data_IF_739392398134
#
_entry.id   IF_739392398134
#
_cell.length_a   1.000
_cell.length_b   1.000
_cell.length_c   1.000
_cell.angle_alpha   90.00
_cell.angle_beta   90.00
_cell.angle_gamma   90.00
#
_symmetry.space_group_name_H-M   'P 1'
#
loop_
_entity.id
_entity.type
_entity.pdbx_description
1 polymer ?
#
# COMPACT_ATOMS: atom_id res chain seq x y z
N UNK A 1 -16.60 -51.47 39.46
CA UNK A 1 -15.74 -50.46 40.11
C UNK A 1 -14.90 -50.26 38.70
N UNK A 2 -15.95 -49.07 37.97
CA UNK A 2 -15.08 -48.76 36.96
C UNK A 2 -15.22 -47.14 36.72
N UNK A 3 -13.82 -46.20 37.24
CA UNK A 3 -13.90 -44.71 37.14
C UNK A 3 -14.64 -44.10 35.91
N UNK A 4 -15.56 -43.71 35.55
CA UNK A 4 -15.68 -42.37 34.63
C UNK A 4 -14.90 -40.84 35.14
N UNK A 5 -14.20 -40.79 33.91
CA UNK A 5 -13.05 -39.75 33.96
C UNK A 5 -13.80 -38.65 33.43
N UNK A 6 -14.05 -37.41 33.87
CA UNK A 6 -14.55 -36.16 33.57
C UNK A 6 -14.00 -35.83 32.44
N UNK A 7 -14.42 -35.85 31.02
CA UNK A 7 -13.81 -34.98 30.96
C UNK A 7 -13.65 -33.72 30.58
N UNK A 8 -12.28 -32.79 30.91
CA UNK A 8 -12.34 -31.00 30.96
C UNK A 8 -12.88 -30.54 29.71
N UNK A 9 -14.20 -29.78 30.27
CA UNK A 9 -14.84 -29.32 28.61
C UNK A 9 -14.23 -28.05 28.70
N UNK A 10 -13.61 -28.36 26.93
CA UNK A 10 -12.12 -27.80 26.65
C UNK A 10 -13.01 -25.66 26.27
N UNK A 11 -12.46 -24.86 26.58
CA UNK A 11 -13.33 -23.49 26.27
C UNK A 11 -12.71 -23.52 24.72
N UNK A 12 -13.90 -22.64 24.61
CA UNK A 12 -14.15 -22.83 23.01
C UNK A 12 -12.72 -22.16 22.40
N UNK A 13 -12.90 -22.36 21.22
CA UNK A 13 -11.16 -21.87 20.43
C UNK A 13 -11.25 -20.53 20.27
N UNK A 14 -10.42 -19.00 20.69
CA UNK A 14 -10.69 -17.87 20.41
C UNK A 14 -11.02 -18.05 19.00
N UNK A 15 -11.88 -16.82 19.28
CA UNK A 15 -12.76 -16.51 17.81
C UNK A 15 -11.19 -15.48 16.79
N UNK A 16 -11.93 -16.42 15.19
CA UNK A 16 -10.75 -15.51 14.74
C UNK A 16 -10.46 -14.37 14.96
N UNK A 17 -9.64 -13.53 14.61
CA UNK A 17 -10.06 -12.45 14.56
C UNK A 17 -10.39 -11.61 13.94
N UNK A 18 -10.93 -10.06 13.97
CA UNK A 18 -12.41 -10.03 13.23
C UNK A 18 -12.20 -10.00 11.81
N UNK A 19 -12.64 -10.23 11.01
CA UNK A 19 -12.56 -10.64 9.41
C UNK A 19 -11.93 -9.39 9.16
N UNK A 20 -9.97 -9.75 8.46
CA UNK A 20 -9.64 -8.19 8.39
C UNK A 20 -10.09 -7.78 7.02
N UNK A 21 -11.86 -7.72 6.74
CA UNK A 21 -11.99 -7.15 5.94
C UNK A 21 -11.54 -5.89 4.80
N UNK A 22 -11.74 -5.88 3.62
CA UNK A 22 -11.37 -4.04 3.22
C UNK A 22 -12.06 -2.94 3.49
N UNK A 23 -13.00 -2.87 4.18
CA UNK A 23 -13.86 -2.02 4.79
C UNK A 23 -13.35 -1.99 5.84
N UNK A 24 -12.59 -2.00 6.82
CA UNK A 24 -11.78 -2.56 8.31
C UNK A 24 -10.37 -1.60 7.25
N UNK A 25 -10.17 -1.38 6.47
CA UNK A 25 -8.27 -0.69 6.20
C UNK A 25 -8.72 0.74 6.04
N UNK A 26 -7.67 1.49 6.56
CA UNK A 26 -7.54 2.84 6.34
C UNK A 26 -6.43 3.09 5.59
N UNK A 27 -6.42 4.49 5.09
CA UNK A 27 -5.07 5.41 4.35
C UNK A 27 -4.19 4.76 5.38
N UNK A 28 -3.10 4.52 5.01
CA UNK A 28 -1.37 4.68 5.63
C UNK A 28 -0.80 6.18 5.73
N UNK A 29 -1.42 6.90 5.01
CA UNK A 29 -0.86 8.41 4.80
C UNK A 29 -0.60 8.33 6.19
N UNK A 30 -1.15 8.57 7.09
CA UNK A 30 -1.17 9.30 8.50
C UNK A 30 0.62 8.43 9.67
N UNK A 31 0.67 7.53 8.64
CA UNK A 31 1.66 6.51 9.43
C UNK A 31 3.24 7.11 8.68
N UNK A 32 2.83 7.30 7.66
CA UNK A 32 4.14 7.53 6.88
C UNK A 32 5.21 8.69 7.56
N UNK A 33 6.72 8.16 7.29
CA UNK A 33 7.47 9.22 7.46
C UNK A 33 8.20 9.66 6.70
N UNK A 34 7.54 10.64 6.27
CA UNK A 34 8.30 11.66 5.09
C UNK A 34 9.37 12.12 4.99
N UNK A 35 10.39 12.65 6.06
CA UNK A 35 12.04 12.65 6.28
C UNK A 35 12.53 11.34 5.64
N UNK A 36 11.80 10.14 6.03
CA UNK A 36 12.77 8.59 5.61
C UNK A 36 12.05 8.12 4.65
N UNK A 37 10.96 8.74 3.82
CA UNK A 37 10.55 8.59 2.32
C UNK A 37 11.57 9.05 0.85
N UNK A 38 11.93 8.22 0.38
CA UNK A 38 12.96 8.73 -0.55
C UNK A 38 12.55 7.79 -1.90
N UNK A 39 12.99 8.69 -3.40
CA UNK A 39 12.61 7.94 -4.11
C UNK A 39 13.71 8.39 -5.29
N UNK A 40 14.37 7.26 -5.95
CA UNK A 40 15.78 7.52 -6.81
C UNK A 40 15.03 7.20 -8.03
N UNK A 41 15.80 7.70 -8.83
CA UNK A 41 15.68 8.34 -10.72
C UNK A 41 14.12 9.15 -10.82
N UNK A 42 14.10 9.70 -9.67
CA UNK A 42 13.19 10.99 -10.32
C UNK A 42 13.50 12.54 -10.14
N UNK A 43 12.53 13.11 -11.21
CA UNK A 43 12.73 14.25 -11.54
C UNK A 43 12.71 15.09 -10.66
N UNK A 44 13.80 16.39 -10.55
CA UNK A 44 14.40 17.02 -9.33
C UNK A 44 12.88 18.30 -9.08
N UNK A 45 11.41 18.39 -9.78
CA UNK A 45 10.78 18.92 -9.72
C UNK A 45 9.53 18.28 -9.19
N UNK A 46 9.70 16.97 -8.95
CA UNK A 46 8.44 15.70 -8.22
C UNK A 46 8.97 15.14 -7.13
N UNK A 47 7.99 14.82 -6.30
CA UNK A 47 8.38 14.36 -5.17
C UNK A 47 7.37 13.51 -4.55
N UNK A 48 7.97 12.29 -3.71
CA UNK A 48 6.98 11.36 -3.32
C UNK A 48 5.72 11.50 -2.57
N UNK A 49 5.85 12.86 -2.03
CA UNK A 49 4.87 13.56 -1.43
C UNK A 49 3.37 13.73 -2.18
N UNK A 50 3.75 14.10 -3.80
CA UNK A 50 2.59 14.33 -4.76
C UNK A 50 2.06 13.07 -5.06
N UNK A 51 2.52 11.79 -5.06
CA UNK A 51 1.56 10.86 -4.88
C UNK A 51 1.17 10.30 -3.82
N UNK A 52 1.79 10.36 -2.44
CA UNK A 52 1.18 9.84 -1.21
C UNK A 52 0.16 10.63 -0.41
N UNK A 53 0.62 12.11 -0.67
CA UNK A 53 0.00 13.04 0.16
C UNK A 53 -1.53 12.96 -0.08
N UNK A 54 -2.67 13.19 0.65
CA UNK A 54 -3.68 13.14 0.54
C UNK A 54 -3.67 15.11 0.01
N UNK A 55 -4.63 15.17 -0.77
CA UNK A 55 -4.48 16.41 -1.50
C UNK A 55 -4.29 16.42 -2.81
N UNK A 56 -2.75 16.55 -2.58
CA UNK A 56 -1.41 16.32 -3.81
C UNK A 56 -1.55 15.58 -4.76
N UNK A 57 -2.37 14.48 -4.39
CA UNK A 57 -2.18 13.08 -5.12
C UNK A 57 -3.27 12.88 -6.24
N UNK A 58 -4.35 14.19 -5.71
CA UNK A 58 -5.66 14.09 -6.37
C UNK A 58 -5.81 15.24 -7.47
N UNK A 59 -4.31 15.79 -7.78
CA UNK A 59 -3.85 16.60 -8.58
C UNK A 59 -3.41 16.15 -9.79
N UNK A 60 -3.75 16.13 -11.07
CA UNK A 60 -3.41 15.69 -11.93
C UNK A 60 -1.96 16.36 -12.73
N UNK A 61 -1.74 17.74 -12.37
CA UNK A 61 -0.32 18.28 -12.50
C UNK A 61 0.65 17.80 -11.80
N UNK A 62 0.77 17.02 -10.76
CA UNK A 62 1.29 16.55 -9.26
C UNK A 62 1.77 15.44 -10.08
N UNK A 63 2.83 15.01 -10.89
CA UNK A 63 3.08 13.68 -11.18
C UNK A 63 4.36 13.25 -10.63
N UNK A 64 4.72 11.80 -10.57
CA UNK A 64 6.28 11.71 -9.63
C UNK A 64 6.20 11.15 -10.98
N UNK A 65 7.56 11.61 -11.67
CA UNK A 65 8.05 11.50 -12.76
C UNK A 65 9.91 10.92 -12.89
N UNK A 66 9.97 10.04 -14.07
CA UNK A 66 11.23 9.70 -14.28
C UNK A 66 12.11 10.66 -14.87
N UNK A 67 13.55 10.43 -14.41
CA UNK A 67 14.15 11.39 -14.60
C UNK A 67 15.21 11.28 -16.22
N UNK A 68 15.90 10.09 -15.85
CA UNK A 68 16.69 9.27 -16.95
C UNK A 68 16.08 8.13 -17.58
N UNK A 69 15.30 7.14 -16.88
CA UNK A 69 15.07 5.82 -17.46
C UNK A 69 13.45 5.48 -17.40
N UNK A 70 13.03 4.34 -17.39
CA UNK A 70 11.61 4.45 -17.16
C UNK A 70 11.71 3.70 -15.34
N UNK A 71 12.21 2.93 -14.75
CA UNK A 71 12.91 2.75 -13.61
C UNK A 71 12.71 3.42 -12.75
N UNK A 72 11.62 3.76 -11.78
CA UNK A 72 11.55 4.51 -10.38
C UNK A 72 11.46 3.36 -9.19
N UNK A 73 12.22 3.91 -8.18
CA UNK A 73 12.27 3.34 -6.86
C UNK A 73 12.37 4.16 -5.69
N UNK A 74 11.07 3.44 -4.91
CA UNK A 74 10.31 4.53 -4.21
C UNK A 74 10.34 3.90 -3.03
N UNK A 75 10.64 4.77 -1.68
CA UNK A 75 11.31 4.27 -0.22
C UNK A 75 10.32 4.72 0.42
N UNK A 76 9.17 3.54 0.95
CA UNK A 76 8.12 4.17 2.24
C UNK A 76 8.54 4.04 3.51
N UNK A 77 8.48 4.62 4.50
CA UNK A 77 9.04 4.14 5.65
C UNK A 77 7.99 4.33 6.78
N UNK A 78 7.11 3.63 7.50
CA UNK A 78 6.30 3.59 8.39
C UNK A 78 6.74 4.27 9.64
N UNK A 79 6.26 5.09 10.91
CA UNK A 79 6.59 5.60 12.01
C UNK A 79 6.15 4.24 12.86
N UNK A 80 5.50 3.47 12.62
CA UNK A 80 5.26 2.33 13.21
C UNK A 80 4.82 1.23 12.25
N UNK A 81 4.80 0.05 12.90
CA UNK A 81 4.72 -1.87 12.18
C UNK A 81 3.00 -1.24 11.60
N UNK A 82 3.50 -1.23 10.56
CA UNK A 82 1.76 -1.94 9.34
C UNK A 82 1.29 -2.76 8.76
N UNK A 83 0.04 -3.22 9.00
CA UNK A 83 -0.04 -4.19 7.77
C UNK A 83 -0.54 -3.86 6.38
N UNK A 84 0.10 -3.93 5.40
CA UNK A 84 -0.29 -3.68 4.04
C UNK A 84 -1.45 -4.35 3.89
N UNK A 85 -2.64 -4.00 3.18
CA UNK A 85 -3.61 -5.21 2.59
C UNK A 85 -3.82 -5.19 0.90
N UNK A 86 -3.83 -3.41 0.88
CA UNK A 86 -4.23 -3.04 -1.03
C UNK A 86 -2.94 -2.10 -0.80
N UNK A 87 -3.15 -2.01 -1.84
CA UNK A 87 -2.45 -0.70 -2.53
C UNK A 87 -3.55 -0.63 -4.22
N UNK A 88 -2.96 1.11 -4.41
CA UNK A 88 -3.74 1.54 -5.73
C UNK A 88 -2.77 2.77 -6.14
N UNK A 89 -2.36 2.29 -7.17
CA UNK A 89 -1.30 3.02 -8.08
C UNK A 89 -2.15 3.32 -9.23
N UNK A 90 -1.88 4.65 -9.80
CA UNK A 90 -2.50 5.16 -11.04
C UNK A 90 -1.62 6.01 -11.52
N UNK A 91 -1.71 6.13 -13.18
CA UNK A 91 -0.71 6.94 -14.17
C UNK A 91 -1.25 7.37 -14.84
N UNK A 92 -0.58 8.46 -15.60
CA UNK A 92 -1.38 9.06 -16.99
C UNK A 92 -1.49 8.18 -18.00
N UNK A 93 -2.38 8.28 -18.77
CA UNK A 93 -2.66 7.25 -19.94
C UNK A 93 -2.13 8.05 -21.07
N UNK A 94 -0.53 8.75 -20.73
CA UNK A 94 -0.36 8.94 -22.13
C UNK A 94 0.72 7.38 -21.95
N UNK A 95 0.39 6.81 -22.24
CA UNK A 95 1.63 5.66 -21.90
C UNK A 95 2.79 5.05 -21.25
N UNK A 96 3.39 6.03 -20.17
CA UNK A 96 4.01 6.73 -19.14
C UNK A 96 3.80 6.11 -17.87
N UNK A 97 2.51 5.25 -17.59
CA UNK A 97 2.41 4.81 -16.92
C UNK A 97 2.69 2.91 -16.66
N UNK A 98 3.18 3.16 -15.08
CA UNK A 98 3.84 1.76 -14.99
C UNK A 98 3.18 0.27 -14.83
N UNK A 99 3.83 -0.64 -15.84
CA UNK A 99 3.34 -1.72 -16.21
C UNK A 99 3.65 -3.04 -15.77
N UNK A 100 4.97 -3.23 -15.17
CA UNK A 100 5.39 -4.06 -13.99
C UNK A 100 5.85 -3.73 -12.33
N UNK A 101 5.25 -3.80 -11.50
CA UNK A 101 5.67 -3.43 -10.30
C UNK A 101 6.04 -3.84 -9.34
N UNK A 102 7.29 -3.78 -8.44
CA UNK A 102 7.54 -5.15 -7.48
C UNK A 102 7.19 -4.60 -6.43
N UNK A 103 6.92 -5.06 -5.39
CA UNK A 103 7.31 -4.59 -4.00
C UNK A 103 7.70 -5.78 -3.23
N UNK A 104 8.65 -4.81 -2.16
CA UNK A 104 9.35 -5.56 -1.25
C UNK A 104 9.13 -5.23 -0.08
N UNK A 105 8.99 -5.72 1.25
CA UNK A 105 8.45 -5.60 2.89
C UNK A 105 9.65 -5.59 3.25
N UNK A 106 10.31 -4.27 4.17
CA UNK A 106 11.20 -4.68 5.02
C UNK A 106 12.26 -4.49 4.60
N UNK A 107 12.96 -4.01 3.33
CA UNK A 107 13.91 -3.78 2.61
C UNK A 107 14.62 -2.38 3.03
N UNK A 108 15.59 -1.63 3.31
CA UNK A 108 16.33 -0.63 3.14
C UNK A 108 17.58 -0.77 2.44
N UNK A 109 17.75 0.54 1.72
CA UNK A 109 18.76 0.80 0.78
C UNK A 109 18.69 -0.27 0.07
N UNK A 110 17.72 -0.95 -0.94
CA UNK A 110 16.99 -1.42 -2.04
C UNK A 110 17.68 -0.04 -3.35
N UNK A 111 18.67 -0.68 -3.82
CA UNK A 111 19.23 -0.44 -5.25
C UNK A 111 18.58 -0.93 -6.25
N UNK A 112 18.54 -0.38 -7.57
CA UNK A 112 18.03 -0.59 -9.00
C UNK A 112 18.59 -2.16 -9.20
N UNK A 113 19.81 -2.41 -9.28
CA UNK A 113 20.30 -3.53 -9.25
C UNK A 113 20.05 -4.17 -8.51
N UNK A 114 19.59 -4.52 -6.91
CA UNK A 114 19.12 -5.56 -6.04
C UNK A 114 17.92 -5.49 -6.11
N UNK A 115 17.10 -4.85 -6.41
CA UNK A 115 15.31 -4.78 -6.86
C UNK A 115 15.49 -5.48 -8.30
N UNK A 116 16.30 -5.66 -8.85
CA UNK A 116 15.86 -6.39 -10.12
C UNK A 116 16.17 -8.16 -10.01
N UNK A 117 17.66 -8.25 -9.16
CA UNK A 117 17.79 -9.53 -8.98
C UNK A 117 17.37 -9.92 -7.87
N UNK A 118 16.49 -9.31 -6.68
CA UNK A 118 15.62 -9.58 -5.56
C UNK A 118 14.54 -10.48 -6.08
N UNK A 119 14.26 -11.63 -5.32
CA UNK A 119 12.51 -12.11 -5.40
C UNK A 119 11.85 -10.82 -4.87
N UNK A 120 11.16 -10.52 -5.83
CA UNK A 120 9.74 -9.46 -5.36
C UNK A 120 9.21 -10.22 -3.98
N UNK A 121 8.66 -9.82 -3.14
CA UNK A 121 7.76 -9.79 -2.25
C UNK A 121 6.29 -10.20 -2.91
N UNK A 122 5.66 -9.43 -3.79
CA UNK A 122 4.61 -9.35 -4.31
C UNK A 122 4.88 -8.54 -5.60
N UNK A 123 4.57 -8.96 -6.83
CA UNK A 123 4.30 -8.60 -7.72
C UNK A 123 3.27 -8.04 -8.74
N UNK A 124 2.73 -6.70 -9.51
CA UNK A 124 2.07 -6.41 -10.05
C UNK A 124 2.39 -6.12 -11.58
N UNK A 125 1.74 -6.83 -12.50
CA UNK A 125 1.74 -6.86 -13.60
C UNK A 125 0.60 -6.67 -14.20
N UNK A 126 0.31 -4.73 -14.70
CA UNK A 126 -0.43 -4.05 -15.19
C UNK A 126 -0.65 -4.65 -16.62
N UNK A 127 -1.63 -5.50 -17.29
CA UNK A 127 -1.66 -6.09 -18.55
C UNK A 127 -2.61 -4.92 -19.40
N UNK A 128 -3.58 -4.36 -18.75
CA UNK A 128 -4.83 -3.22 -18.91
C UNK A 128 -4.43 -2.15 -17.54
N UNK A 129 -4.30 -0.82 -18.41
CA UNK A 129 -4.51 0.34 -17.79
C UNK A 129 -5.87 0.66 -16.80
N UNK A 130 -6.83 -0.19 -17.30
CA UNK A 130 -7.69 0.19 -15.86
C UNK A 130 -7.48 -0.18 -15.00
N UNK A 131 -7.62 -1.46 -14.69
CA UNK A 131 -6.80 -1.70 -13.54
C UNK A 131 -5.57 -1.16 -12.41
N UNK A 132 -5.31 -0.01 -12.85
CA UNK A 132 -4.60 1.31 -12.68
C UNK A 132 -5.64 2.54 -12.30
N UNK A 133 -5.65 3.03 -10.71
CA UNK A 133 -6.74 3.31 -10.27
C UNK A 133 -7.68 2.19 -9.63
N UNK A 134 -7.85 1.18 -9.35
CA UNK A 134 -8.45 0.48 -8.65
C UNK A 134 -7.44 -0.01 -7.54
N UNK A 135 -8.19 -0.67 -6.24
CA UNK A 135 -7.43 -0.85 -5.16
C UNK A 135 -6.98 -2.58 -5.51
N UNK A 136 -5.79 -2.89 -5.35
CA UNK A 136 -4.97 -3.84 -5.88
C UNK A 136 -4.89 -4.27 -5.08
N UNK A 137 -5.55 -5.47 -4.26
CA UNK A 137 -5.08 -6.40 -3.12
C UNK A 137 -4.14 -7.81 -3.25
N UNK A 138 -2.96 -7.45 -2.36
CA UNK A 138 -1.96 -8.35 -2.08
C UNK A 138 -2.36 -9.55 -2.11
N UNK A 139 -3.52 -9.86 -1.97
CA UNK A 139 -3.98 -11.65 -2.02
C UNK A 139 -2.61 -12.37 -0.71
N UNK A 140 -2.34 -13.32 -1.57
CA UNK A 140 -1.05 -14.28 -0.95
C UNK A 140 -0.04 -13.52 -0.33
N UNK A 141 0.55 -12.91 -1.37
CA UNK A 141 1.72 -11.76 -0.63
C UNK A 141 1.13 -11.25 0.81
N UNK A 142 0.34 -10.55 1.09
CA UNK A 142 -0.11 -10.61 2.52
C UNK A 142 0.38 -10.88 3.73
N UNK A 143 0.84 -11.78 3.66
CA UNK A 143 1.96 -12.70 5.30
C UNK A 143 2.63 -11.91 5.10
N UNK A 144 3.75 -11.58 4.09
CA UNK A 144 4.70 -10.63 4.52
C UNK A 144 4.56 -9.31 4.43
N UNK A 145 3.28 -8.83 4.51
CA UNK A 145 2.83 -6.94 4.43
C UNK A 145 2.56 -6.99 5.88
N UNK A 146 2.10 -8.60 6.77
CA UNK A 146 1.43 -7.91 7.80
C UNK A 146 2.63 -7.43 9.15
N UNK A 147 3.75 -7.29 8.81
CA UNK A 147 4.39 -6.50 9.77
C UNK A 147 5.28 -5.30 8.74
N UNK A 148 5.09 -4.18 8.18
CA UNK A 148 5.95 -3.37 7.28
C UNK A 148 5.97 -2.50 8.14
N UNK A 149 7.53 -2.42 7.93
CA UNK A 149 8.05 -0.89 8.45
C UNK A 149 8.42 -0.06 7.14
N UNK A 150 9.16 -0.98 6.40
CA UNK A 150 9.86 -0.20 5.14
C UNK A 150 9.00 -1.09 4.32
N UNK A 151 8.22 -0.26 2.98
CA UNK A 151 8.17 -0.30 1.74
C UNK A 151 8.62 -0.08 0.42
N UNK A 152 9.46 -1.07 -0.52
CA UNK A 152 10.30 -0.89 -1.81
C UNK A 152 9.28 -0.72 -2.71
N UNK A 153 8.92 0.51 -3.53
CA UNK A 153 8.35 -0.04 -4.90
C UNK A 153 9.40 0.23 -5.60
N UNK A 154 9.45 -0.88 -7.05
CA UNK A 154 10.65 -0.70 -7.64
C UNK A 154 9.92 -0.98 -9.26
N UNK A 155 9.40 0.18 -10.20
CA UNK A 155 9.05 0.36 -11.13
C UNK A 155 9.63 -0.07 -11.94
N UNK A 156 9.71 -1.59 -12.78
CA UNK A 156 10.80 -2.05 -13.96
C UNK A 156 10.27 -1.75 -15.16
N UNK A 157 9.16 -1.19 -15.24
CA UNK A 157 8.89 -0.80 -17.03
C UNK A 157 7.35 0.01 -17.05
N UNK A 158 7.55 0.70 -17.84
CA UNK A 158 6.07 1.42 -18.37
C UNK A 158 5.70 0.39 -19.20
N UNK A 159 4.06 1.32 -19.56
CA UNK A 159 3.24 0.73 -20.63
C UNK A 159 2.99 0.71 -22.43
N UNK A 160 3.89 1.98 -22.29
CA UNK A 160 3.86 3.00 -23.33
C UNK A 160 5.65 2.42 -24.39
N UNK A 161 6.32 1.94 -23.38
CA UNK A 161 7.97 1.75 -23.92
C UNK A 161 8.50 3.40 -23.55
N UNK A 162 7.97 3.98 -23.15
CA UNK A 162 8.35 5.10 -22.97
C UNK A 162 9.58 5.36 -22.15
N UNK A 163 10.48 6.25 -22.87
CA UNK A 163 12.28 6.29 -21.79
C UNK A 163 11.84 7.06 -20.81
N UNK A 164 10.63 7.91 -20.52
CA UNK A 164 10.20 7.98 -18.78
C UNK A 164 9.19 7.38 -17.97
N UNK A 165 8.52 7.24 -16.72
CA UNK A 165 8.03 6.48 -16.24
C UNK A 165 6.75 7.59 -14.73
N UNK A 166 6.02 7.61 -15.05
CA UNK A 166 4.73 8.53 -14.71
C UNK A 166 4.24 7.91 -13.82
N UNK A 167 3.88 8.44 -11.80
CA UNK A 167 2.77 7.86 -11.51
C UNK A 167 2.14 9.27 -11.23
N UNK A 168 0.99 9.11 -11.23
CA UNK A 168 -0.30 9.87 -10.67
C UNK A 168 -0.31 9.78 -9.19
N UNK A 169 -1.15 9.29 -9.00
CA UNK A 169 -1.50 8.24 -7.45
C UNK A 169 -1.05 6.89 -6.85
N UNK A 170 -0.71 7.19 -5.36
CA UNK A 170 -0.07 6.50 -4.60
C UNK A 170 -1.11 5.97 -3.67
N UNK A 171 -1.91 5.25 -2.98
CA UNK A 171 -2.90 5.10 -2.06
C UNK A 171 -2.49 3.22 -1.47
N UNK A 172 -1.96 3.74 -0.23
CA UNK A 172 -1.61 2.43 0.48
C UNK A 172 -2.76 1.95 1.77
N UNK A 173 -3.96 1.13 1.68
CA UNK A 173 -4.48 0.54 2.47
C UNK A 173 -4.24 -0.47 3.63
N UNK A 174 -4.17 -0.27 4.60
CA UNK A 174 -4.36 -1.27 5.97
C UNK A 174 -4.29 -0.94 7.20
N UNK A 175 -3.98 -1.54 8.14
CA UNK A 175 -3.99 -1.02 9.63
C UNK A 175 -2.53 -0.92 10.13
N UNK A 176 -2.79 0.04 11.12
CA UNK A 176 -1.67 0.54 12.10
C UNK A 176 -2.04 -0.71 13.00
N UNK A 177 -0.80 -0.65 14.02
CA UNK A 177 -0.58 -1.34 15.31
C UNK A 177 -0.87 -0.39 16.03
N UNK A 178 -0.41 1.03 16.32
CA UNK A 178 -0.45 1.31 17.12
C UNK A 178 -2.25 1.90 16.50
N UNK A 179 -3.41 1.86 17.52
CA UNK A 179 -4.60 1.93 17.63
C UNK A 179 -4.97 3.04 17.26
N UNK A 180 -5.64 3.55 15.84
CA UNK A 180 -6.30 4.44 15.10
C UNK A 180 -7.36 5.01 16.30
N UNK A 181 -6.61 6.17 16.39
CA UNK A 181 -7.13 6.96 17.09
C UNK A 181 -8.54 7.41 16.84
N UNK A 182 -9.69 6.79 17.56
CA UNK A 182 -10.88 6.85 17.12
C UNK A 182 -11.96 7.69 16.54
N UNK A 183 -11.09 9.26 17.24
CA UNK A 183 -11.43 10.32 16.90
C UNK A 183 -11.99 10.62 15.47
N UNK A 184 -11.46 10.40 14.63
CA UNK A 184 -11.75 10.81 13.12
C UNK A 184 -12.65 9.68 12.39
N UNK A 185 -13.16 9.20 12.79
CA UNK A 185 -14.54 8.72 12.46
C UNK A 185 -16.00 9.60 12.93
N UNK A 186 -16.07 10.31 12.21
CA UNK A 186 -17.19 11.38 12.38
C UNK A 186 -18.26 10.60 12.31
N UNK A 187 -18.63 9.56 13.01
CA UNK A 187 -20.33 8.89 12.48
C UNK A 187 -21.26 9.73 11.64
N UNK A 188 -21.45 9.10 10.48
CA UNK A 188 -22.35 9.65 9.69
C UNK A 188 -23.75 9.43 10.99
N UNK A 189 -23.75 10.91 11.41
CA UNK A 189 -25.19 10.85 12.18
C UNK A 189 -26.17 10.66 11.60
N UNK A 190 -27.00 9.07 11.76
CA UNK A 190 -28.22 8.69 11.46
C UNK A 190 -28.94 9.99 11.60
N UNK A 191 -29.99 9.97 10.43
CA UNK A 191 -30.87 10.93 10.19
C UNK A 191 -31.88 10.52 11.84
N UNK A 192 -32.03 11.67 11.90
CA UNK A 192 -33.58 11.73 13.06
C UNK A 192 -34.55 11.84 12.22
N UNK A 193 -35.25 10.70 12.71
CA UNK A 193 -36.61 11.09 12.45
C UNK A 193 -38.03 10.22 13.50
N UNK A 194 -37.89 10.91 14.32
CA UNK A 194 -39.05 12.11 14.90
C UNK A 194 -40.46 10.96 15.20
N UNK A 195 -40.22 10.02 16.46
CA UNK A 195 -41.84 9.81 16.77
C UNK A 195 -42.80 11.11 16.55
N UNK A 196 -44.07 11.06 16.77
CA UNK A 196 -45.36 10.73 17.41
C UNK A 196 -46.01 9.80 16.78
#
# INVERSE_FOLDING_TARGET
MKKMTAAAEAAPPPAPPAAYGAASMVDLEDSIVWNACECLNRTSKSSVANILKQGLRDQEELLLESDADEQLLISVTFRAQVRLHSLLLSGPADGRAPKTVKLFANRDNLDFDGAEEATADHEFVFEDMSLMGERLELGRGFVKFQRLQTLVIFVQSNQGGMDSTAISTLKLWGASDQGTNMKDFKRVAGEAGEGE
#
